data_IF_514445968827
#
_entry.id   IF_514445968827
#
_cell.length_a   1.000
_cell.length_b   1.000
_cell.length_c   1.000
_cell.angle_alpha   90.00
_cell.angle_beta   90.00
_cell.angle_gamma   90.00
#
_symmetry.space_group_name_H-M   'P 1'
#
loop_
_entity.id
_entity.type
_entity.pdbx_description
1 polymer ?
#
# COMPACT_ATOMS: atom_id res chain seq x y z
N UNK A 1 10.48 -11.22 15.97
CA UNK A 1 10.67 -9.82 16.76
C UNK A 1 10.58 -9.31 15.27
N UNK A 2 9.76 -9.17 14.72
CA UNK A 2 9.84 -7.62 13.70
C UNK A 2 9.09 -6.37 13.58
N UNK A 3 7.45 -6.49 14.28
CA UNK A 3 6.61 -5.29 14.37
C UNK A 3 6.94 -4.49 15.49
N UNK A 4 7.61 -5.02 16.36
CA UNK A 4 8.51 -3.76 17.43
C UNK A 4 9.40 -2.81 16.97
N UNK A 5 10.00 -3.09 15.78
CA UNK A 5 11.24 -2.12 14.93
C UNK A 5 10.11 -1.26 13.98
N UNK A 6 9.13 -1.64 13.57
CA UNK A 6 7.80 -0.95 12.93
C UNK A 6 7.78 0.05 13.42
N UNK A 7 6.72 -0.09 14.71
CA UNK A 7 6.43 1.11 16.06
C UNK A 7 7.60 2.27 15.96
N UNK A 8 8.66 2.24 15.67
CA UNK A 8 9.99 3.21 15.87
C UNK A 8 9.37 4.24 14.86
N UNK A 9 8.69 3.52 13.61
CA UNK A 9 8.43 4.49 12.46
C UNK A 9 9.71 4.92 11.94
N UNK A 10 10.97 4.62 12.05
CA UNK A 10 11.91 5.19 11.23
C UNK A 10 11.74 4.73 9.49
N UNK A 11 11.56 3.71 9.56
CA UNK A 11 11.15 3.00 8.20
C UNK A 11 9.87 3.99 7.31
N UNK A 12 9.42 4.81 8.12
CA UNK A 12 8.46 5.62 7.37
C UNK A 12 8.88 7.17 7.25
N UNK A 13 10.12 7.38 7.39
CA UNK A 13 11.03 8.37 7.58
C UNK A 13 12.30 8.12 6.24
N UNK A 14 12.76 7.08 6.52
CA UNK A 14 13.37 6.34 5.27
C UNK A 14 12.79 5.95 4.00
N UNK A 15 11.28 5.93 4.31
CA UNK A 15 10.51 6.14 2.71
C UNK A 15 10.45 4.62 2.41
N UNK A 16 10.65 3.68 3.27
CA UNK A 16 10.68 2.17 2.95
C UNK A 16 9.13 1.16 2.57
N UNK A 17 9.35 0.83 1.67
CA UNK A 17 7.57 0.33 1.68
C UNK A 17 7.48 -0.91 1.80
N UNK A 18 6.13 -1.27 2.64
CA UNK A 18 6.08 -2.35 3.21
C UNK A 18 4.91 -3.34 2.80
N UNK A 19 5.70 -5.02 2.49
CA UNK A 19 4.56 -5.78 1.90
C UNK A 19 4.33 -6.98 2.93
N UNK A 20 2.86 -6.76 3.85
CA UNK A 20 2.39 -7.89 4.71
C UNK A 20 1.97 -9.14 3.33
N UNK A 21 2.28 -10.36 3.37
CA UNK A 21 1.67 -11.21 2.61
C UNK A 21 1.64 -12.24 3.97
N UNK A 22 0.66 -13.28 3.05
CA UNK A 22 0.34 -14.18 4.36
C UNK A 22 -1.45 -14.60 4.51
N UNK A 23 -1.46 -16.25 4.47
CA UNK A 23 -3.12 -16.24 4.89
C UNK A 23 -4.05 -15.53 5.40
N UNK A 24 -5.43 -15.99 4.90
CA UNK A 24 -6.27 -14.85 6.05
C UNK A 24 -6.30 -14.89 7.43
N UNK A 25 -6.74 -14.27 8.17
CA UNK A 25 -7.21 -14.49 9.47
C UNK A 25 -5.25 -14.28 10.29
N UNK A 26 -4.35 -13.93 9.76
CA UNK A 26 -3.29 -13.72 10.34
C UNK A 26 -2.78 -12.72 10.89
N UNK A 27 -3.74 -11.65 11.17
CA UNK A 27 -3.91 -10.34 11.88
C UNK A 27 -3.23 -9.45 11.20
N UNK A 28 -2.96 -9.33 9.26
CA UNK A 28 -2.45 -8.09 8.68
C UNK A 28 -2.75 -7.00 8.62
N UNK A 29 -4.12 -6.80 8.62
CA UNK A 29 -4.94 -5.65 8.64
C UNK A 29 -5.01 -5.48 10.01
N UNK A 30 -4.72 -5.93 11.18
CA UNK A 30 -4.78 -5.23 12.38
C UNK A 30 -2.89 -5.18 13.12
N UNK A 31 -1.96 -5.60 12.41
CA UNK A 31 -0.86 -4.71 12.38
C UNK A 31 -0.83 -3.67 11.70
N UNK A 32 -1.67 -3.44 10.53
CA UNK A 32 -0.85 -2.59 9.35
C UNK A 32 -2.24 -1.11 10.61
N UNK A 33 -3.25 -1.73 10.57
CA UNK A 33 -4.04 -0.60 11.14
C UNK A 33 -3.03 -0.10 12.75
N UNK A 34 -2.76 -0.77 13.39
CA UNK A 34 -1.59 -0.44 14.84
C UNK A 34 -0.53 0.34 14.52
N UNK A 35 0.08 0.16 13.36
CA UNK A 35 1.03 0.31 12.71
C UNK A 35 1.07 2.34 12.16
N UNK A 36 -0.11 2.02 11.73
CA UNK A 36 -1.02 3.42 11.45
C UNK A 36 -1.52 4.35 12.48
N UNK A 37 -2.00 3.93 13.40
CA UNK A 37 -2.43 4.52 14.69
C UNK A 37 -0.89 5.07 15.31
N UNK A 38 -0.04 4.05 15.38
CA UNK A 38 1.38 4.55 16.46
C UNK A 38 1.65 5.90 15.44
N UNK A 39 1.60 6.12 13.59
CA UNK A 39 2.33 6.66 12.90
C UNK A 39 1.55 8.36 13.06
N UNK A 40 -0.02 8.00 13.41
CA UNK A 40 -0.57 9.07 13.12
C UNK A 40 -0.80 10.13 15.14
N UNK A 41 -0.13 9.23 15.79
CA UNK A 41 0.25 9.35 17.14
C UNK A 41 1.66 10.63 17.22
N UNK A 42 2.72 10.28 16.31
CA UNK A 42 3.69 10.82 16.00
C UNK A 42 3.10 11.91 14.91
N UNK A 43 2.32 12.45 14.66
CA UNK A 43 1.65 13.64 13.81
C UNK A 43 1.93 13.23 12.97
N UNK A 44 2.27 11.93 12.19
CA UNK A 44 2.22 11.58 10.86
C UNK A 44 1.02 11.44 10.25
N UNK A 45 0.85 12.43 8.45
CA UNK A 45 -0.15 12.23 8.04
C UNK A 45 0.01 10.59 7.51
N UNK A 46 -0.95 9.89 7.58
CA UNK A 46 -1.73 8.74 7.24
C UNK A 46 -2.84 8.30 6.57
N UNK A 47 -3.03 7.83 5.77
CA UNK A 47 -4.29 7.24 5.14
C UNK A 47 -4.48 5.69 5.08
N UNK A 48 -5.25 5.29 5.22
CA UNK A 48 -5.68 4.00 5.34
C UNK A 48 -6.96 3.59 4.06
N UNK A 49 -6.75 2.86 3.34
CA UNK A 49 -7.57 2.80 2.07
C UNK A 49 -7.49 0.91 1.65
N UNK A 50 -8.73 0.59 1.16
CA UNK A 50 -8.56 -1.05 0.37
C UNK A 50 -8.35 -0.80 -0.49
N UNK A 51 -7.56 -1.54 -1.22
CA UNK A 51 -6.92 -1.42 -2.71
C UNK A 51 -8.24 -1.86 -3.74
N UNK A 52 -9.41 -2.26 -3.61
CA UNK A 52 -11.08 -2.01 -4.50
C UNK A 52 -11.69 -0.60 -4.25
N UNK A 53 -11.56 -0.25 -2.93
CA UNK A 53 -11.77 1.09 -2.80
C UNK A 53 -11.27 2.36 -3.45
N UNK A 54 -9.83 2.39 -3.38
CA UNK A 54 -8.96 3.12 -4.16
C UNK A 54 -8.78 2.93 -5.48
N UNK A 55 -8.84 1.54 -6.12
CA UNK A 55 -9.09 1.88 -7.72
C UNK A 55 -10.10 2.42 -7.83
N UNK A 56 -11.30 1.92 -7.25
CA UNK A 56 -12.87 3.16 -7.40
C UNK A 56 -12.39 4.29 -7.47
N UNK A 57 -12.08 4.67 -6.77
CA UNK A 57 -11.53 6.50 -6.48
C UNK A 57 -11.02 6.61 -7.23
N UNK A 58 -10.05 6.07 -7.67
CA UNK A 58 -9.03 6.68 -9.29
C UNK A 58 -9.75 6.55 -10.22
N UNK A 59 -10.37 5.45 -10.63
CA UNK A 59 -10.99 5.08 -11.61
C UNK A 59 -12.33 6.39 -12.12
N UNK A 60 -12.84 6.77 -10.43
CA UNK A 60 -13.88 7.77 -10.62
C UNK A 60 -13.21 9.34 -10.78
N UNK A 61 -12.14 9.47 -9.99
CA UNK A 61 -11.13 10.44 -10.36
C UNK A 61 -10.58 11.13 -12.16
N UNK A 62 -10.53 10.34 -12.68
CA UNK A 62 -10.09 10.13 -13.59
C UNK A 62 -11.23 10.02 -14.73
N UNK A 63 -12.07 9.77 -14.51
CA UNK A 63 -13.64 9.96 -15.65
C UNK A 63 -13.76 11.66 -14.64
N UNK A 64 -14.17 12.15 -13.92
CA UNK A 64 -13.92 13.23 -13.49
C UNK A 64 -12.97 14.28 -13.59
N UNK A 65 -12.07 13.99 -14.49
CA UNK A 65 -10.65 15.29 -14.77
C UNK A 65 -9.97 15.76 -13.67
N UNK A 66 -10.53 14.67 -12.27
CA UNK A 66 -9.60 15.26 -11.09
C UNK A 66 -8.31 14.10 -10.55
N UNK A 67 -8.28 13.49 -11.28
CA UNK A 67 -7.10 12.65 -11.35
C UNK A 67 -5.74 13.01 -10.79
N UNK A 68 -5.55 14.19 -11.38
CA UNK A 68 -4.01 14.53 -10.27
C UNK A 68 -4.02 14.92 -9.29
N UNK A 69 -5.46 15.49 -8.83
CA UNK A 69 -5.59 16.49 -7.99
C UNK A 69 -5.93 15.12 -6.78
N UNK A 70 -6.40 13.72 -6.75
CA UNK A 70 -6.36 13.06 -5.89
C UNK A 70 -4.82 12.38 -5.82
N UNK A 71 -4.42 11.90 -6.66
CA UNK A 71 -2.71 11.39 -6.42
C UNK A 71 -2.15 12.29 -6.30
N UNK A 72 -1.88 13.65 -6.15
CA UNK A 72 -1.54 14.65 -5.19
C UNK A 72 -1.40 14.54 -3.52
N UNK A 73 -2.97 14.33 -3.38
CA UNK A 73 -3.34 14.48 -2.02
C UNK A 73 -2.98 12.94 -1.58
N UNK A 74 -2.91 11.55 -2.30
CA UNK A 74 -2.36 10.65 -1.88
C UNK A 74 -0.82 10.54 -2.11
N UNK A 75 -0.73 11.25 -2.50
CA UNK A 75 1.43 11.38 -2.49
C UNK A 75 1.44 12.25 -1.41
N UNK A 76 1.02 13.42 -0.98
CA UNK A 76 1.69 13.95 0.11
C UNK A 76 1.47 13.69 1.46
N UNK A 77 0.87 12.09 1.64
CA UNK A 77 0.46 11.68 3.09
C UNK A 77 1.85 10.70 3.23
N UNK A 78 2.41 10.67 4.77
CA UNK A 78 3.72 9.88 4.98
C UNK A 78 3.86 8.49 4.74
N UNK A 79 2.51 8.29 4.87
CA UNK A 79 2.37 6.85 5.30
C UNK A 79 0.69 6.45 4.18
N UNK A 80 0.78 5.57 3.25
CA UNK A 80 -0.35 5.29 2.42
C UNK A 80 -0.22 3.78 2.63
N UNK A 81 -1.28 3.57 3.96
CA UNK A 81 -1.68 1.79 4.13
C UNK A 81 -3.07 1.26 2.89
N UNK A 82 -2.50 0.42 2.22
CA UNK A 82 -3.27 -0.26 0.95
C UNK A 82 -3.77 -1.27 1.72
N UNK A 83 -4.75 -1.86 1.76
CA UNK A 83 -5.29 -2.78 2.56
C UNK A 83 -5.91 -3.98 1.34
N UNK A 84 -5.85 -5.35 1.38
CA UNK A 84 -6.43 -6.37 1.17
C UNK A 84 -6.37 -6.43 -0.37
N UNK A 85 -5.29 -6.16 -1.21
CA UNK A 85 -4.84 -6.61 -2.30
C UNK A 85 -4.33 -7.66 -3.01
N UNK A 86 -5.38 -8.03 -3.81
CA UNK A 86 -5.62 -9.04 -4.33
C UNK A 86 -7.00 -9.75 -3.98
N UNK A 87 -7.75 -9.61 -3.27
CA UNK A 87 -8.82 -10.15 -3.02
C UNK A 87 -9.81 -9.97 -3.90
N UNK A 88 -10.00 -8.62 -4.83
CA UNK A 88 -10.91 -8.35 -5.64
C UNK A 88 -9.86 -8.14 -7.29
N UNK A 89 -10.85 -8.88 -8.33
CA UNK A 89 -9.81 -8.71 -9.44
C UNK A 89 -10.32 -7.39 -10.09
N UNK A 90 -8.89 -6.92 -10.02
CA UNK A 90 -8.80 -4.97 -11.30
C UNK A 90 -8.87 -5.23 -12.35
N UNK A 91 -9.92 -4.24 -12.64
CA UNK A 91 -9.51 -3.84 -14.06
C UNK A 91 -8.18 -3.57 -14.36
N UNK A 92 -7.76 -3.92 -15.92
CA UNK A 92 -6.40 -3.51 -16.46
C UNK A 92 -6.24 -1.83 -16.12
N UNK A 93 -6.95 -1.11 -16.23
CA UNK A 93 -6.67 -0.25 -16.30
C UNK A 93 -6.61 0.86 -14.76
N UNK A 94 -7.62 0.14 -13.98
CA UNK A 94 -7.53 0.12 -12.32
C UNK A 94 -6.12 -0.28 -11.95
N UNK A 95 -5.44 -1.27 -12.37
CA UNK A 95 -4.17 -1.79 -11.46
C UNK A 95 -3.00 -0.89 -12.36
N UNK A 96 -3.03 -0.48 -13.19
CA UNK A 96 -2.42 0.66 -14.22
C UNK A 96 -2.77 1.42 -13.44
N UNK A 97 -3.27 2.14 -12.94
CA UNK A 97 -3.49 3.27 -12.32
C UNK A 97 -3.01 3.70 -10.59
N UNK A 98 -3.41 1.98 -10.30
CA UNK A 98 -2.78 1.94 -9.16
C UNK A 98 -1.18 2.16 -8.56
N UNK A 99 -0.59 1.05 -10.05
CA UNK A 99 0.89 0.98 -10.69
C UNK A 99 1.50 2.50 -10.05
N UNK A 100 0.85 3.61 -11.17
CA UNK A 100 1.00 5.19 -11.46
C UNK A 100 1.36 5.45 -10.21
N UNK A 101 0.30 5.13 -9.28
CA UNK A 101 0.22 5.92 -8.05
C UNK A 101 1.54 5.64 -6.98
N UNK A 102 1.67 3.86 -6.87
CA UNK A 102 2.71 3.94 -5.80
C UNK A 102 4.02 4.73 -6.61
N UNK A 103 4.15 4.28 -7.85
CA UNK A 103 5.87 4.48 -8.43
C UNK A 103 5.91 6.25 -8.25
N UNK A 104 4.43 7.26 -8.16
CA UNK A 104 4.69 8.55 -7.81
C UNK A 104 5.20 8.67 -6.31
N UNK A 105 4.94 7.72 -5.31
CA UNK A 105 5.10 7.37 -4.39
C UNK A 105 6.79 7.00 -3.64
N UNK A 106 7.24 6.16 -4.64
CA UNK A 106 8.24 5.49 -4.67
C UNK A 106 9.22 6.81 -4.34
N UNK A 107 10.26 6.80 -2.91
CA UNK A 107 11.01 7.73 -2.46
C UNK A 107 10.29 8.65 -2.22
N UNK A 108 9.40 9.08 -2.10
CA UNK A 108 8.53 10.31 -1.59
C UNK A 108 8.02 10.38 -0.01
N UNK A 109 7.22 9.20 0.03
CA UNK A 109 6.79 8.56 0.96
C UNK A 109 6.52 7.12 1.12
N UNK A 110 5.96 6.38 2.42
CA UNK A 110 6.15 4.87 2.48
C UNK A 110 4.49 4.73 2.12
N UNK A 111 4.68 3.29 1.94
CA UNK A 111 3.34 2.66 1.08
C UNK A 111 3.55 1.32 1.67
N UNK A 112 2.42 1.26 2.55
CA UNK A 112 2.14 -0.24 3.39
C UNK A 112 1.19 -1.45 2.68
N UNK A 113 1.38 -2.25 2.48
CA UNK A 113 0.59 -3.26 1.63
C UNK A 113 0.03 -4.75 2.19
N UNK A 114 -0.89 -4.87 2.45
CA UNK A 114 -1.55 -5.97 2.82
C UNK A 114 -2.24 -6.77 1.71
N UNK A 115 -2.14 -8.07 1.67
CA UNK A 115 -2.54 -8.82 0.15
C UNK A 115 -2.22 -10.61 0.98
N UNK A 116 -3.48 -11.42 0.56
CA UNK A 116 -3.77 -12.65 0.68
C UNK A 116 -3.22 -14.07 -0.80
N UNK A 117 -2.05 -13.13 -1.11
CA UNK A 117 -1.56 -14.16 -1.95
C UNK A 117 -0.78 -15.35 -1.52
N UNK A 118 -0.79 -16.91 -1.61
CA UNK A 118 0.13 -17.56 -1.52
C UNK A 118 0.80 -17.56 -1.45
N UNK A 119 1.84 -17.99 -0.68
CA UNK A 119 3.46 -17.92 -0.68
C UNK A 119 3.94 -19.14 -1.97
N UNK A 120 4.05 -18.27 -3.32
CA UNK A 120 4.70 -19.56 -4.40
C UNK A 120 6.45 -18.73 -4.38
N UNK A 121 7.00 -17.86 -3.62
CA UNK A 121 8.09 -17.23 -3.61
C UNK A 121 8.08 -16.38 -2.46
N UNK A 122 8.81 -16.59 -1.68
CA UNK A 122 9.42 -15.59 -0.15
C UNK A 122 10.23 -14.58 -0.35
N UNK A 123 10.25 -13.42 0.24
CA UNK A 123 10.46 -13.73 1.49
C UNK A 123 10.14 -12.64 2.82
N UNK A 124 9.93 -12.55 3.27
CA UNK A 124 9.60 -11.42 4.58
C UNK A 124 8.78 -10.29 4.12
N UNK A 125 8.44 -9.82 5.96
CA UNK A 125 8.13 -8.16 5.67
C UNK A 125 9.45 -7.23 4.74
N UNK A 126 9.66 -7.00 3.68
CA UNK A 126 10.64 -6.93 2.96
C UNK A 126 10.64 -5.32 3.16
N UNK A 127 11.78 -4.67 3.96
CA UNK A 127 11.55 -3.34 3.29
C UNK A 127 12.99 -3.07 2.26
N UNK A 128 12.26 -2.03 1.52
CA UNK A 128 13.30 -1.37 0.47
C UNK A 128 12.95 -2.50 -1.01
N UNK A 129 11.77 -3.14 -1.26
CA UNK A 129 11.50 -3.83 -2.43
C UNK A 129 10.81 -2.83 -3.05
N UNK A 130 11.72 -2.68 -4.74
CA UNK A 130 10.77 -2.06 -5.75
C UNK A 130 9.63 -2.74 -5.69
N UNK A 131 8.37 -2.09 -5.58
CA UNK A 131 7.04 -1.80 -5.96
C UNK A 131 6.57 -2.18 -7.34
N UNK A 132 7.66 -3.19 -8.19
CA UNK A 132 7.15 -3.65 -9.67
C UNK A 132 5.88 -3.91 -9.96
N UNK A 133 5.52 -3.94 -11.37
CA UNK A 133 3.83 -3.99 -11.65
C UNK A 133 4.01 -5.56 -11.79
N UNK A 134 4.95 -6.57 -11.49
CA UNK A 134 4.63 -7.82 -11.40
C UNK A 134 4.47 -8.14 -10.22
N UNK A 135 5.37 -7.30 -8.96
CA UNK A 135 4.91 -7.63 -7.35
C UNK A 135 3.72 -7.11 -6.90
N UNK A 136 3.19 -6.18 -7.56
CA UNK A 136 1.81 -5.75 -7.16
C UNK A 136 0.58 -6.40 -8.26
N UNK A 137 1.08 -7.01 -9.06
CA UNK A 137 -0.06 -7.85 -9.62
C UNK A 137 0.04 -9.27 -9.62
N UNK A 138 0.21 -10.18 -9.19
CA UNK A 138 0.76 -11.52 -9.29
C UNK A 138 -0.60 -12.33 -9.80
N UNK A 139 -0.26 -12.38 -11.44
CA UNK A 139 -1.10 -13.37 -11.88
C UNK A 139 -2.34 -12.88 -12.36
N UNK A 140 -2.56 -12.18 -13.43
CA UNK A 140 -3.73 -11.90 -14.08
C UNK A 140 -2.98 -12.43 -15.37
N UNK A 141 -2.91 -14.12 -15.28
CA UNK A 141 -2.71 -15.11 -16.11
C UNK A 141 -2.45 -15.84 -15.79
#
# INVERSE_FOLDING_TARGET
MQVLEFASCEWIERRENVIARGLSGTGKTHVALGLGLVACQKGLPVRFITAATLVSELMQARDERRLLRLQKQLAAVKLLIIDELGFVPLSKTGAELLFELISQRFERGSTMITSNLRLCCAKSVTSGVPLSPDAIIPQAL
#
